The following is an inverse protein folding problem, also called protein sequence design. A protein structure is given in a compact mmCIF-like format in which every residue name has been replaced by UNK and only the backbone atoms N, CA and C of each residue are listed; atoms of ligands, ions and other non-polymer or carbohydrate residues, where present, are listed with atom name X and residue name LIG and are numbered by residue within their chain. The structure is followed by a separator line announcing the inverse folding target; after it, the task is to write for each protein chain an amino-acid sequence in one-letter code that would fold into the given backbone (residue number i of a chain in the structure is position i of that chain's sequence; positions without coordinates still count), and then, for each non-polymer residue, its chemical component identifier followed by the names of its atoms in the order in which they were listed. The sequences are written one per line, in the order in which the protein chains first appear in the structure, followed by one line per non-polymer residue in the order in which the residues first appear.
data_IF_311714640579
#
_entry.id   IF_311714640579
#
_cell.length_a   1.000
_cell.length_b   1.000
_cell.length_c   1.000
_cell.angle_alpha   90.00
_cell.angle_beta   90.00
_cell.angle_gamma   90.00
#
_symmetry.space_group_name_H-M   'P 1'
#
loop_
_entity.id
_entity.type
_entity.pdbx_description
1 polymer ?
#
# COMPACT_ATOMS: atom_id res chain seq x y z
N UNK A 1 -4.47 -11.40 -37.71
CA UNK A 1 -4.86 -9.45 -37.68
C UNK A 1 -4.69 -9.46 -35.96
N UNK A 2 -3.27 -9.31 -35.61
CA UNK A 2 -3.03 -8.82 -34.06
C UNK A 2 -3.88 -7.42 -33.92
N UNK A 3 -4.56 -7.27 -33.02
CA UNK A 3 -4.98 -6.19 -32.44
C UNK A 3 -4.48 -5.67 -31.55
N UNK A 4 -2.80 -4.86 -31.52
CA UNK A 4 -2.46 -4.06 -31.50
C UNK A 4 -3.43 -3.28 -30.50
N UNK A 5 -4.09 -3.51 -29.20
CA UNK A 5 -5.16 -2.54 -28.58
C UNK A 5 -3.86 -0.96 -28.25
N UNK A 6 -4.55 -0.55 -29.45
CA UNK A 6 -4.07 1.30 -28.76
C UNK A 6 -3.76 1.36 -27.60
N UNK A 7 -2.61 1.81 -27.25
CA UNK A 7 -2.48 1.81 -25.95
C UNK A 7 -2.77 3.55 -25.44
N UNK A 8 -4.32 3.53 -25.23
CA UNK A 8 -4.75 4.82 -25.07
C UNK A 8 -4.43 5.52 -23.56
N UNK A 9 -3.23 5.71 -23.13
CA UNK A 9 -2.24 5.93 -21.87
C UNK A 9 -2.04 7.52 -21.71
N UNK A 10 -3.10 8.13 -20.92
CA UNK A 10 -3.12 9.61 -20.66
C UNK A 10 -1.34 9.65 -19.68
N UNK A 11 -0.37 10.12 -19.58
CA UNK A 11 0.65 10.09 -18.85
C UNK A 11 0.40 10.74 -17.52
N UNK A 12 -0.27 12.13 -17.46
CA UNK A 12 -0.81 12.91 -16.66
C UNK A 12 -2.20 12.07 -15.71
N UNK A 13 -2.56 11.21 -16.02
CA UNK A 13 -3.71 11.14 -15.22
C UNK A 13 -3.19 9.41 -14.30
N UNK A 14 -2.19 8.62 -15.00
CA UNK A 14 -1.12 8.08 -14.42
C UNK A 14 -0.42 8.29 -13.32
N UNK A 15 0.08 9.57 -13.75
CA UNK A 15 1.33 10.43 -12.60
C UNK A 15 -0.19 10.96 -11.63
N UNK A 16 -1.52 11.22 -11.70
CA UNK A 16 -2.36 11.71 -10.53
C UNK A 16 -2.55 10.18 -10.10
N UNK A 17 -2.77 9.29 -10.62
CA UNK A 17 -3.36 7.69 -9.83
C UNK A 17 -2.52 7.24 -8.70
N UNK A 18 -0.55 7.57 -9.47
CA UNK A 18 0.06 6.69 -8.72
C UNK A 18 0.78 7.89 -7.42
N UNK A 19 0.31 9.30 -7.57
CA UNK A 19 0.25 10.27 -6.45
C UNK A 19 -0.74 10.21 -5.28
N UNK A 20 -1.68 9.51 -5.77
CA UNK A 20 -3.10 9.27 -5.06
C UNK A 20 -2.72 7.97 -4.46
N UNK A 21 -1.67 6.86 -4.85
CA UNK A 21 -1.57 5.72 -4.47
C UNK A 21 -0.16 5.70 -3.19
N UNK A 22 0.47 6.26 -3.92
CA UNK A 22 1.64 7.29 -2.13
C UNK A 22 0.61 8.13 -1.00
N UNK A 23 0.18 8.59 -1.40
CA UNK A 23 -0.99 9.21 -0.60
C UNK A 23 -1.73 8.31 0.35
N UNK A 24 -2.17 6.88 -0.26
CA UNK A 24 -3.29 6.36 0.95
C UNK A 24 -1.78 5.88 1.28
N UNK A 25 -0.85 4.81 0.58
CA UNK A 25 0.40 4.07 1.32
C UNK A 25 0.61 5.04 2.64
N UNK A 26 0.60 6.39 2.55
CA UNK A 26 1.10 7.26 4.17
C UNK A 26 0.12 7.64 4.93
N UNK A 27 -0.88 7.90 4.14
CA UNK A 27 -2.00 7.83 5.50
C UNK A 27 -2.30 6.43 6.14
N UNK A 28 -2.76 5.43 5.41
CA UNK A 28 -2.36 4.15 6.31
C UNK A 28 -1.14 4.09 7.28
N UNK A 29 -0.38 3.88 6.38
CA UNK A 29 0.87 3.87 7.98
C UNK A 29 1.08 4.84 8.82
N UNK A 30 0.55 6.27 8.28
CA UNK A 30 0.37 7.29 9.92
C UNK A 30 -0.44 6.62 10.86
N UNK A 31 -1.96 6.48 10.10
CA UNK A 31 -2.64 5.82 10.83
C UNK A 31 -2.55 4.54 11.36
N UNK A 32 -1.54 3.62 11.29
CA UNK A 32 -1.31 2.36 12.01
C UNK A 32 -0.12 2.97 13.05
N UNK A 33 0.98 3.86 12.98
CA UNK A 33 1.73 4.56 13.90
C UNK A 33 0.77 5.04 15.35
N UNK A 34 -0.26 5.94 14.58
CA UNK A 34 -1.45 6.67 15.74
C UNK A 34 -1.49 5.42 16.58
N UNK A 35 -2.50 4.89 16.19
CA UNK A 35 -2.90 3.79 16.85
C UNK A 35 -2.36 2.81 17.52
N UNK A 36 -0.94 2.86 17.12
CA UNK A 36 -0.25 1.90 17.62
C UNK A 36 -0.13 1.40 19.60
N UNK A 37 -0.34 2.68 20.36
CA UNK A 37 -1.21 2.63 21.40
C UNK A 37 -2.16 1.97 22.16
N UNK A 38 -2.92 2.24 20.84
CA UNK A 38 -4.54 1.77 21.58
C UNK A 38 -4.54 0.27 20.92
N UNK A 39 -3.99 0.00 20.44
CA UNK A 39 -4.10 -1.12 20.13
C UNK A 39 -3.27 -2.77 20.97
N UNK A 40 -2.46 -2.12 22.04
CA UNK A 40 -1.90 -3.09 23.02
C UNK A 40 -3.65 -3.53 24.24
N UNK A 41 -3.75 -4.82 23.99
CA UNK A 41 -4.59 -5.25 25.03
C UNK A 41 -4.58 -5.63 26.58
N UNK A 42 -5.13 -5.42 27.58
CA UNK A 42 -4.02 -5.45 28.86
C UNK A 42 -5.75 -6.68 29.40
N UNK A 43 -4.96 -7.59 30.17
CA UNK A 43 -5.79 -8.74 30.58
C UNK A 43 -6.82 -7.43 31.51
N UNK A 44 -7.90 -7.74 31.46
CA UNK A 44 -8.69 -7.36 32.38
C UNK A 44 -8.78 -7.83 33.76
N UNK A 45 -8.72 -9.24 34.11
CA UNK A 45 -8.44 -10.00 35.54
C UNK A 45 -7.04 -11.08 35.24
N UNK A 46 -6.96 -11.19 36.76
CA UNK A 46 -6.02 -12.33 36.86
C UNK A 46 -5.98 -13.89 36.54
N UNK A 47 -6.98 -14.12 35.63
CA UNK A 47 -7.34 -15.46 35.39
C UNK A 47 -6.97 -15.69 34.47
N UNK A 48 -6.44 -17.23 33.40
CA UNK A 48 -5.94 -17.63 32.97
C UNK A 48 -6.37 -17.56 31.22
N UNK A 49 -7.76 -17.26 31.35
CA UNK A 49 -8.69 -16.98 30.41
C UNK A 49 -8.49 -15.52 29.79
N UNK A 50 -8.60 -14.37 30.65
CA UNK A 50 -7.85 -13.00 30.48
C UNK A 50 -6.94 -12.84 30.03
N UNK A 51 -6.18 -13.94 30.58
CA UNK A 51 -4.69 -13.40 30.21
C UNK A 51 -4.46 -14.07 28.69
N UNK A 52 -4.83 -15.13 28.12
CA UNK A 52 -4.93 -16.05 27.03
C UNK A 52 -5.72 -14.72 25.54
N UNK A 53 -6.95 -14.35 26.60
CA UNK A 53 -7.37 -13.81 25.50
C UNK A 53 -6.84 -12.12 25.27
N UNK A 54 -5.90 -11.93 26.40
CA UNK A 54 -5.00 -10.71 25.78
C UNK A 54 -4.15 -10.66 24.86
N UNK A 55 -3.28 -12.35 25.13
CA UNK A 55 -2.68 -12.21 24.54
C UNK A 55 -2.62 -12.56 22.82
N UNK A 56 -3.58 -13.43 22.30
CA UNK A 56 -4.39 -13.49 21.36
C UNK A 56 -4.39 -12.28 20.21
N UNK A 57 -4.93 -11.43 21.51
CA UNK A 57 -5.36 -9.81 20.75
C UNK A 57 -3.66 -9.36 20.37
N UNK A 58 -3.20 -9.37 21.29
CA UNK A 58 -2.17 -9.22 21.07
C UNK A 58 -1.22 -9.53 19.29
N UNK A 59 -1.17 -10.68 19.45
CA UNK A 59 -0.53 -11.29 18.81
C UNK A 59 -1.31 -11.18 17.27
N UNK A 60 -2.80 -10.74 17.07
CA UNK A 60 -3.54 -10.27 16.34
C UNK A 60 -3.22 -9.19 15.80
N UNK A 61 -2.88 -8.51 16.45
CA UNK A 61 -2.07 -6.73 16.77
C UNK A 61 -0.63 -6.70 15.72
N UNK A 62 -0.28 -7.29 16.46
CA UNK A 62 1.31 -7.61 15.78
C UNK A 62 0.96 -8.21 14.22
N UNK A 63 0.61 -9.00 13.95
CA UNK A 63 0.22 -9.71 12.62
C UNK A 63 -0.16 -8.99 11.58
N UNK A 64 -2.03 -8.19 12.29
CA UNK A 64 -1.91 -6.89 11.47
C UNK A 64 -1.33 -6.09 11.06
N UNK A 65 0.02 -5.71 11.92
CA UNK A 65 0.42 -4.60 11.60
C UNK A 65 1.42 -4.74 10.47
N UNK A 66 2.32 -6.17 10.09
CA UNK A 66 3.09 -6.62 9.82
C UNK A 66 2.38 -6.88 8.45
N UNK A 67 0.72 -7.28 8.56
CA UNK A 67 -0.13 -7.22 7.31
C UNK A 67 0.01 -6.01 6.33
N UNK A 68 -0.22 -4.71 7.50
CA UNK A 68 -0.69 -3.07 6.89
C UNK A 68 0.59 -3.23 6.19
N UNK A 69 2.30 -3.13 7.49
CA UNK A 69 3.60 -2.22 6.81
C UNK A 69 3.81 -3.18 5.11
N UNK A 70 3.28 -4.82 4.83
CA UNK A 70 3.22 -5.19 3.79
C UNK A 70 2.44 -4.80 2.72
N UNK A 71 1.45 -4.38 2.66
CA UNK A 71 0.29 -4.05 2.17
C UNK A 71 0.72 -2.06 1.39
N UNK A 72 1.31 -1.51 2.33
CA UNK A 72 1.70 -0.12 2.17
C UNK A 72 3.07 0.17 1.19
N UNK A 73 4.05 -1.48 1.24
CA UNK A 73 4.84 -1.26 0.80
C UNK A 73 4.94 -1.70 -0.73
N UNK A 74 3.49 -2.77 -0.66
CA UNK A 74 3.34 -3.14 -2.18
C UNK A 74 2.34 -2.08 -2.87
N UNK A 75 1.63 -1.04 -2.31
CA UNK A 75 1.00 0.03 -2.80
C UNK A 75 2.19 0.64 -3.90
N UNK A 76 3.44 1.30 -2.53
CA UNK A 76 4.42 2.38 -3.46
C UNK A 76 4.51 1.53 -4.36
N UNK A 77 5.12 0.04 -4.53
CA UNK A 77 5.91 -0.78 -5.63
C UNK A 77 5.13 -0.42 -7.03
N UNK A 78 3.87 -0.41 -6.70
CA UNK A 78 2.53 -0.55 -7.60
C UNK A 78 2.75 0.67 -8.37
N UNK A 79 2.97 1.86 -7.48
CA UNK A 79 2.74 3.58 -7.77
C UNK A 79 4.29 3.41 -9.00
N UNK A 80 5.44 2.80 -7.92
CA UNK A 80 7.14 2.94 -8.65
C UNK A 80 6.50 2.14 -10.28
N UNK A 81 6.12 1.04 -10.30
CA UNK A 81 6.20 0.51 -11.45
C UNK A 81 5.12 1.29 -12.42
N UNK A 82 3.99 1.44 -12.44
CA UNK A 82 3.14 2.43 -12.87
C UNK A 82 3.88 3.77 -13.84
N UNK A 83 4.83 4.23 -12.81
CA UNK A 83 5.40 5.57 -13.09
C UNK A 83 6.92 5.10 -13.94
N UNK A 84 7.18 4.12 -13.62
CA UNK A 84 8.38 4.03 -14.61
C UNK A 84 8.09 3.02 -15.77
N UNK A 85 6.73 2.67 -16.49
CA UNK A 85 5.93 1.97 -17.22
C UNK A 85 5.41 3.41 -18.10
N UNK A 86 5.16 4.39 -17.73
CA UNK A 86 4.58 5.38 -17.72
C UNK A 86 6.32 6.38 -18.48
N UNK A 87 7.18 6.35 -17.55
CA UNK A 87 8.17 7.00 -18.16
C UNK A 87 8.70 6.70 -19.32
N UNK A 88 8.61 4.75 -19.45
CA UNK A 88 9.26 4.38 -20.72
C UNK A 88 7.94 4.60 -22.00
N UNK A 89 7.06 4.63 -21.79
CA UNK A 89 5.93 4.99 -23.09
C UNK A 89 6.39 6.41 -23.48
N UNK A 90 6.17 7.44 -22.33
CA UNK A 90 6.98 9.11 -23.56
C UNK A 90 7.83 8.78 -24.08
N UNK A 91 8.63 8.20 -23.16
CA UNK A 91 10.16 8.34 -24.16
C UNK A 91 10.11 7.69 -25.29
N UNK A 92 9.72 6.48 -25.60
CA UNK A 92 9.25 5.87 -26.62
C UNK A 92 8.49 6.68 -28.17
N UNK A 93 7.42 7.32 -27.09
CA UNK A 93 6.72 8.38 -28.19
C UNK A 93 7.35 9.30 -28.88
N UNK A 94 8.88 10.54 -27.82
CA UNK A 94 9.19 10.75 -28.35
C UNK A 94 10.35 10.32 -29.40
N UNK A 95 11.34 8.82 -29.80
CA UNK A 95 11.78 8.67 -30.34
C UNK A 95 11.08 8.55 -31.60
N UNK A 96 9.93 8.11 -31.56
CA UNK A 96 9.02 8.08 -32.94
C UNK A 96 8.82 9.62 -33.88
N UNK A 97 8.59 10.30 -33.02
CA UNK A 97 8.28 11.93 -33.19
C UNK A 97 9.24 12.55 -33.92
N UNK A 98 10.71 11.52 -33.98
CA UNK A 98 11.96 12.40 -34.77
C UNK A 98 11.98 11.40 -36.28
#
# INVERSE_FOLDING_TARGET
MTSSAELWMQPEEVADATRQLDQLAARAEKLMQNEAANLTTVAPARDEVSHRVASTLNEVHSSFGKSADQATNEIRQVAATLRAHTDNVVAAEQDFAV
#
